data_IF_762325960720
#
_entry.id   IF_762325960720
#
_cell.length_a   1.000
_cell.length_b   1.000
_cell.length_c   1.000
_cell.angle_alpha   90.00
_cell.angle_beta   90.00
_cell.angle_gamma   90.00
#
_symmetry.space_group_name_H-M   'P 1'
#
loop_
_entity.id
_entity.type
_entity.pdbx_description
1 polymer ?
#
# COMPACT_ATOMS: atom_id res chain seq x y z
N UNK A 1 5.64 -8.51 69.66
CA UNK A 1 4.50 -8.86 69.86
C UNK A 1 4.58 -9.57 68.12
N UNK A 2 4.39 -10.22 67.51
CA UNK A 2 4.32 -10.85 66.23
C UNK A 2 2.43 -11.21 66.27
N UNK A 3 2.53 -10.69 64.66
CA UNK A 3 1.46 -11.19 64.06
C UNK A 3 1.36 -11.13 62.64
N UNK A 4 2.27 -11.89 61.55
CA UNK A 4 1.64 -13.21 60.92
C UNK A 4 0.79 -12.16 59.64
N UNK A 5 0.68 -12.27 58.85
CA UNK A 5 0.41 -12.68 57.45
C UNK A 5 -1.20 -12.62 57.03
N UNK A 6 -2.09 -12.49 56.00
CA UNK A 6 -2.40 -12.69 54.63
C UNK A 6 -2.53 -12.16 53.65
N UNK A 7 -1.58 -12.93 52.46
CA UNK A 7 -1.51 -12.50 51.15
C UNK A 7 -2.95 -12.96 50.78
N UNK A 8 -3.94 -11.47 50.09
CA UNK A 8 -4.59 -11.66 49.39
C UNK A 8 -4.15 -11.38 47.34
N UNK A 9 -3.60 -12.54 46.73
CA UNK A 9 -3.65 -12.48 45.64
C UNK A 9 -4.76 -12.16 44.66
N UNK A 10 -5.06 -11.77 44.19
CA UNK A 10 -6.15 -11.08 43.08
C UNK A 10 -5.76 -11.20 41.65
N UNK A 11 -5.61 -12.67 41.38
CA UNK A 11 -5.91 -13.18 40.43
C UNK A 11 -7.51 -12.34 39.13
N UNK A 12 -7.31 -11.68 38.57
CA UNK A 12 -8.24 -11.04 37.69
C UNK A 12 -7.54 -11.97 36.60
N UNK A 13 -7.91 -12.95 36.43
CA UNK A 13 -8.22 -13.55 35.01
C UNK A 13 -9.57 -12.72 34.42
N UNK A 14 -9.47 -11.85 33.68
CA UNK A 14 -10.62 -11.79 31.90
C UNK A 14 -10.27 -12.10 30.79
N UNK A 15 -10.39 -13.45 30.62
CA UNK A 15 -10.25 -13.40 29.15
C UNK A 15 -11.68 -13.44 28.48
N UNK A 16 -12.01 -13.45 27.58
CA UNK A 16 -12.98 -13.35 26.54
C UNK A 16 -13.30 -11.72 26.18
N UNK A 17 -13.47 -10.85 25.21
CA UNK A 17 -13.87 -12.02 23.65
C UNK A 17 -12.60 -10.94 22.70
N UNK A 18 -12.59 -11.99 21.63
CA UNK A 18 -11.50 -11.63 20.31
C UNK A 18 -12.82 -10.25 19.88
N UNK A 19 -12.24 -8.89 19.60
CA UNK A 19 -12.29 -8.36 19.05
C UNK A 19 -11.69 -8.20 17.53
N UNK A 20 -13.28 -8.91 17.22
CA UNK A 20 -12.76 -8.68 15.75
C UNK A 20 -12.51 -7.50 14.81
N UNK A 21 -11.20 -7.43 14.24
CA UNK A 21 -10.75 -5.99 13.46
C UNK A 21 -12.25 -4.72 13.64
N UNK A 22 -12.53 -4.26 14.02
CA UNK A 22 -13.58 -3.40 13.50
C UNK A 22 -12.85 -2.89 12.71
N UNK A 23 -13.59 -3.42 11.12
CA UNK A 23 -13.43 -2.29 10.01
C UNK A 23 -13.83 -1.15 10.31
N UNK A 24 -13.26 0.06 10.12
CA UNK A 24 -13.93 1.28 10.26
C UNK A 24 -14.81 1.43 9.27
N UNK A 25 -15.72 1.96 10.15
CA UNK A 25 -17.22 2.59 9.33
C UNK A 25 -17.18 3.89 8.32
N UNK A 26 -16.88 3.13 7.11
CA UNK A 26 -16.64 4.53 6.22
C UNK A 26 -18.06 4.98 5.86
N UNK A 27 -17.79 5.90 7.38
CA UNK A 27 -19.20 6.60 7.09
C UNK A 27 -19.05 8.49 6.53
N UNK A 28 -19.70 8.38 5.33
CA UNK A 28 -19.23 9.46 4.46
C UNK A 28 -18.22 9.58 3.72
N UNK A 29 -18.06 10.14 2.27
CA UNK A 29 -16.79 10.26 1.63
C UNK A 29 -15.62 11.08 2.24
N UNK A 30 -15.27 10.86 3.12
CA UNK A 30 -13.82 11.77 3.08
C UNK A 30 -12.51 11.23 2.59
N UNK A 31 -12.69 11.98 1.51
CA UNK A 31 -11.33 11.48 1.27
C UNK A 31 -10.31 12.48 1.37
N UNK A 32 -10.46 13.30 2.41
CA UNK A 32 -9.40 13.45 3.24
C UNK A 32 -8.35 12.34 4.17
N UNK A 33 -7.45 11.85 3.93
CA UNK A 33 -6.75 10.99 4.31
C UNK A 33 -6.56 11.37 6.27
N UNK A 34 -7.09 10.17 7.22
CA UNK A 34 -6.59 10.33 8.29
C UNK A 34 -5.40 9.78 8.80
N UNK A 35 -4.69 10.49 8.75
CA UNK A 35 -2.78 10.33 8.81
C UNK A 35 -2.19 9.79 9.94
N UNK A 36 -2.24 8.71 10.19
CA UNK A 36 -1.43 7.74 11.40
C UNK A 36 0.49 7.65 11.14
N UNK A 37 0.66 7.79 11.84
CA UNK A 37 2.65 7.67 12.36
C UNK A 37 2.65 6.24 12.25
N UNK A 38 3.53 5.60 11.61
CA UNK A 38 4.18 4.00 11.91
C UNK A 38 5.72 3.88 12.47
N UNK A 39 5.89 2.78 13.31
CA UNK A 39 6.88 2.63 14.02
C UNK A 39 8.52 3.18 12.60
N UNK A 40 8.12 2.73 11.80
CA UNK A 40 9.39 2.77 10.66
C UNK A 40 9.41 4.65 10.23
N UNK A 41 8.64 5.59 11.14
CA UNK A 41 8.54 7.19 11.14
C UNK A 41 7.57 7.61 9.74
N UNK A 42 6.99 6.55 9.00
CA UNK A 42 6.00 7.10 7.68
C UNK A 42 5.11 7.17 7.91
N UNK A 43 4.25 7.96 7.13
CA UNK A 43 2.95 8.08 7.39
C UNK A 43 1.87 7.20 6.65
N UNK A 44 0.45 7.03 7.27
CA UNK A 44 -0.36 6.37 6.06
C UNK A 44 -1.20 6.62 6.53
N UNK A 45 -2.64 6.30 5.63
CA UNK A 45 -3.84 6.57 5.65
C UNK A 45 -4.41 5.52 4.38
N UNK A 46 -6.13 5.73 4.53
CA UNK A 46 -6.27 4.34 3.96
C UNK A 46 -7.81 5.83 3.65
N UNK A 47 -8.16 6.23 2.65
CA UNK A 47 -9.60 6.64 2.15
C UNK A 47 -10.20 5.70 1.30
N UNK A 48 -11.36 5.90 0.73
CA UNK A 48 -12.76 5.51 0.28
C UNK A 48 -13.54 6.04 -0.92
N UNK A 49 -13.57 6.29 -1.74
CA UNK A 49 -15.03 6.93 -2.51
C UNK A 49 -16.19 7.31 -2.33
N UNK A 50 -17.17 7.78 -2.61
CA UNK A 50 -18.54 7.73 -2.37
C UNK A 50 -19.02 6.60 -2.76
N UNK A 51 -19.52 5.65 -2.17
CA UNK A 51 -19.45 4.33 -2.65
C UNK A 51 -19.28 3.17 -2.19
N UNK A 52 -18.29 3.16 -1.84
CA UNK A 52 -17.14 2.10 -1.69
C UNK A 52 -16.97 1.70 -2.37
N UNK A 53 -16.85 1.54 -3.71
CA UNK A 53 -16.44 0.45 -4.69
C UNK A 53 -14.74 1.18 -5.01
N UNK A 54 -14.15 2.03 -4.54
CA UNK A 54 -13.05 2.23 -4.56
C UNK A 54 -12.16 2.81 -3.50
N UNK A 55 -11.32 2.01 -2.71
CA UNK A 55 -10.12 1.94 -1.41
C UNK A 55 -9.18 2.40 -2.38
N UNK A 56 -8.36 3.40 -1.64
CA UNK A 56 -6.70 3.76 -1.69
C UNK A 56 -6.21 3.92 -0.55
N UNK A 57 -5.22 3.26 -0.17
CA UNK A 57 -4.11 3.55 0.96
C UNK A 57 -2.95 4.03 0.40
N UNK A 58 -2.50 5.39 1.32
CA UNK A 58 -1.52 5.73 0.73
C UNK A 58 -0.53 5.80 1.87
N UNK A 59 0.86 5.75 1.73
CA UNK A 59 2.04 5.55 2.61
C UNK A 59 3.05 6.94 2.18
N UNK A 60 3.81 7.98 3.22
CA UNK A 60 4.68 8.93 2.67
C UNK A 60 5.69 8.55 3.54
N UNK A 61 6.62 8.80 3.49
CA UNK A 61 8.14 8.67 3.99
C UNK A 61 8.83 10.50 3.61
N UNK A 62 9.08 10.93 4.93
CA UNK A 62 10.14 12.56 4.71
C UNK A 62 11.06 12.15 3.53
N UNK A 63 11.42 12.80 2.60
CA UNK A 63 12.55 12.92 1.48
C UNK A 63 12.58 14.50 0.71
N UNK A 64 13.96 14.73 1.02
CA UNK A 64 14.43 15.81 0.77
C UNK A 64 13.46 16.91 0.97
N UNK A 65 13.20 17.15 2.11
CA UNK A 65 12.12 18.06 2.41
C UNK A 65 10.34 18.65 2.37
N UNK A 66 10.62 17.19 0.89
CA UNK A 66 9.37 17.08 0.72
C UNK A 66 8.75 15.17 1.48
N UNK A 67 7.68 14.98 0.61
CA UNK A 67 7.50 13.66 1.01
C UNK A 67 7.42 12.27 -0.61
N UNK A 68 8.40 11.13 -0.68
CA UNK A 68 8.10 10.56 -1.44
C UNK A 68 6.95 9.49 -0.68
N UNK A 69 5.72 9.26 -1.46
CA UNK A 69 4.57 8.66 -1.44
C UNK A 69 4.01 7.29 -1.93
N UNK A 70 3.61 6.07 -1.75
CA UNK A 70 3.11 4.86 -2.47
C UNK A 70 1.49 5.48 -2.41
N UNK A 71 1.00 5.21 -3.53
CA UNK A 71 -0.94 5.03 -3.24
C UNK A 71 -0.88 3.72 -3.78
N UNK A 72 -1.52 2.22 -2.88
CA UNK A 72 -2.13 1.39 -3.61
C UNK A 72 -3.69 1.73 -3.87
N UNK A 73 -4.44 1.60 -4.89
CA UNK A 73 -5.79 1.35 -5.19
C UNK A 73 -6.34 0.69 -5.62
N UNK A 74 -7.62 -0.57 -5.35
CA UNK A 74 -8.41 -1.12 -5.45
C UNK A 74 -9.59 -1.15 -6.00
N UNK A 75 -9.83 -1.09 -7.07
CA UNK A 75 -11.30 -0.79 -7.79
C UNK A 75 -12.26 -2.23 -8.13
N UNK A 76 -13.16 -2.20 -6.85
CA UNK A 76 -14.08 -3.84 -7.01
C UNK A 76 -14.98 -3.92 -8.49
N UNK A 77 -14.78 -2.32 -8.88
CA UNK A 77 -15.73 -2.82 -10.47
C UNK A 77 -15.07 -3.75 -11.73
N UNK A 78 -13.57 -3.28 -11.49
CA UNK A 78 -12.75 -3.39 -12.52
C UNK A 78 -12.14 -4.49 -12.08
N UNK A 79 -11.83 -5.21 -10.85
CA UNK A 79 -11.30 -6.33 -10.28
C UNK A 79 -9.85 -5.98 -10.44
N UNK A 80 -9.77 -4.49 -10.24
CA UNK A 80 -7.91 -3.99 -10.54
C UNK A 80 -7.15 -3.22 -9.31
N UNK A 81 -6.17 -3.95 -9.16
CA UNK A 81 -5.48 -2.91 -7.75
C UNK A 81 -4.06 -1.94 -9.19
N UNK A 82 -3.57 -1.05 -8.61
CA UNK A 82 -2.54 0.15 -9.18
C UNK A 82 -2.20 0.33 -7.73
N UNK A 83 -0.69 0.13 -7.96
CA UNK A 83 0.44 0.65 -6.99
C UNK A 83 0.76 1.85 -7.88
N UNK A 84 1.42 3.05 -7.50
CA UNK A 84 2.16 4.44 -8.22
C UNK A 84 2.69 5.05 -6.73
N UNK A 85 3.81 5.58 -7.41
CA UNK A 85 4.65 6.34 -6.65
C UNK A 85 5.04 7.45 -7.03
N UNK A 86 5.03 8.65 -6.20
CA UNK A 86 4.85 9.96 -6.67
C UNK A 86 5.71 10.38 -5.19
N UNK A 87 6.64 11.65 -5.58
CA UNK A 87 7.01 12.72 -4.50
C UNK A 87 5.97 13.82 -4.39
N UNK A 88 5.60 14.26 -3.13
CA UNK A 88 4.57 15.47 -2.48
C UNK A 88 5.55 16.37 -1.84
N UNK A 89 5.08 17.60 -2.12
CA UNK A 89 5.42 18.64 -1.43
C UNK A 89 5.18 18.24 0.32
N UNK A 90 4.01 18.23 0.69
CA UNK A 90 3.53 18.21 1.95
C UNK A 90 2.79 16.65 1.80
N UNK A 91 2.35 16.32 3.12
CA UNK A 91 1.41 14.89 2.83
C UNK A 91 -0.28 15.62 2.45
N UNK A 92 -0.33 14.97 1.78
CA UNK A 92 -1.65 14.68 0.88
C UNK A 92 -3.02 15.43 1.86
N UNK A 93 -3.75 16.25 1.39
CA UNK A 93 -5.04 16.30 2.51
C UNK A 93 -6.45 16.19 1.61
N UNK A 94 -5.77 15.88 0.36
CA UNK A 94 -7.05 14.88 -0.41
C UNK A 94 -5.73 14.30 -1.02
N UNK A 95 -6.93 12.77 -0.96
CA UNK A 95 -6.38 11.77 -2.08
C UNK A 95 -7.73 11.31 -3.17
N UNK A 96 -7.34 11.56 -4.35
CA UNK A 96 -7.69 11.28 -5.32
C UNK A 96 -7.97 9.59 -4.78
N UNK A 97 -9.36 8.80 -5.08
CA UNK A 97 -9.60 7.45 -5.38
C UNK A 97 -9.33 6.58 -6.87
N UNK A 98 -9.54 7.33 -7.48
CA UNK A 98 -8.73 7.00 -9.02
C UNK A 98 -7.20 7.36 -8.83
N UNK A 99 -6.01 5.88 -8.97
CA UNK A 99 -4.99 5.77 -8.60
C UNK A 99 -4.85 6.57 -9.94
N UNK A 100 -3.76 7.72 -10.70
CA UNK A 100 -3.26 8.05 -11.93
C UNK A 100 -1.89 8.47 -11.07
N UNK A 101 -1.07 7.90 -12.32
CA UNK A 101 0.33 8.22 -12.45
C UNK A 101 0.82 9.52 -13.18
N UNK A 102 0.31 10.51 -12.90
CA UNK A 102 1.08 11.37 -13.46
C UNK A 102 2.21 12.18 -12.79
N UNK A 103 3.02 12.04 -13.82
CA UNK A 103 5.03 12.21 -12.77
C UNK A 103 5.52 11.30 -12.25
N UNK A 104 5.28 9.53 -12.22
CA UNK A 104 5.38 8.91 -11.51
C UNK A 104 5.29 7.65 -12.09
N UNK A 105 6.14 6.49 -11.72
CA UNK A 105 6.08 5.29 -12.16
C UNK A 105 4.99 4.30 -11.19
N UNK A 106 4.24 3.37 -11.95
CA UNK A 106 3.04 1.98 -11.96
C UNK A 106 2.75 1.09 -11.87
N UNK A 107 2.55 0.54 -11.26
CA UNK A 107 2.14 -1.03 -12.07
C UNK A 107 0.89 -1.63 -11.30
N UNK A 108 0.38 -2.58 -12.14
CA UNK A 108 -1.47 -3.08 -11.57
C UNK A 108 -1.66 -4.04 -12.23
N UNK A 109 -2.33 -4.59 -11.51
CA UNK A 109 -2.97 -5.71 -12.54
C UNK A 109 -4.51 -5.84 -12.61
N UNK A 110 -5.02 -6.14 -13.68
CA UNK A 110 -6.71 -5.56 -13.80
C UNK A 110 -7.53 -7.08 -14.08
N UNK A 111 -7.65 -7.37 -13.36
CA UNK A 111 -8.33 -9.05 -13.37
C UNK A 111 -7.79 -10.04 -12.92
N UNK A 112 -7.61 -10.98 -13.83
CA UNK A 112 -6.69 -12.33 -13.93
C UNK A 112 -6.24 -12.09 -15.16
N UNK A 113 -6.25 -11.08 -16.12
CA UNK A 113 -6.28 -11.30 -17.26
C UNK A 113 -4.49 -10.16 -18.47
N UNK A 114 -4.70 -9.14 -17.02
CA UNK A 114 -3.19 -8.34 -17.51
C UNK A 114 -2.73 -7.91 -15.93
N UNK A 115 -1.41 -7.82 -16.44
CA UNK A 115 -0.11 -7.24 -16.20
C UNK A 115 -0.03 -5.72 -16.68
N UNK A 116 0.48 -4.82 -16.23
CA UNK A 116 0.77 -3.36 -16.40
C UNK A 116 2.00 -2.96 -16.06
N UNK A 117 3.25 -2.25 -16.24
CA UNK A 117 3.82 -1.36 -16.32
C UNK A 117 3.66 0.15 -17.38
N UNK A 118 4.23 1.58 -16.20
CA UNK A 118 3.52 2.43 -16.77
C UNK A 118 4.32 3.90 -15.86
N UNK A 119 4.68 4.49 -16.71
CA UNK A 119 5.59 5.41 -16.28
C UNK A 119 4.62 7.06 -16.79
N UNK A 120 4.25 7.95 -16.13
CA UNK A 120 3.62 9.38 -16.72
C UNK A 120 2.00 9.33 -17.57
N UNK A 121 1.36 8.16 -16.87
CA UNK A 121 0.46 7.87 -17.30
C UNK A 121 0.42 6.66 -19.17
N UNK A 122 1.87 6.94 -19.66
CA UNK A 122 2.13 5.69 -20.42
C UNK A 122 2.35 4.58 -20.13
N UNK A 123 1.96 3.24 -20.67
CA UNK A 123 2.11 1.81 -21.02
C UNK A 123 3.58 1.96 -21.41
N UNK A 124 4.47 0.99 -20.29
CA UNK A 124 5.93 0.66 -20.74
C UNK A 124 5.84 -0.76 -21.03
N UNK A 125 4.63 -1.64 -20.49
CA UNK A 125 5.09 -3.11 -20.86
C UNK A 125 3.69 -3.72 -20.31
N UNK A 126 2.98 -4.42 -21.18
CA UNK A 126 2.16 -5.20 -20.79
C UNK A 126 2.18 -6.66 -20.58
N UNK A 127 1.97 -7.35 -20.10
CA UNK A 127 1.75 -8.91 -19.52
C UNK A 127 0.54 -9.42 -20.24
N UNK A 128 0.07 -10.37 -20.58
CA UNK A 128 -1.43 -10.66 -20.44
C UNK A 128 -1.33 -11.83 -19.68
N UNK A 129 -2.42 -12.21 -19.32
CA UNK A 129 -2.20 -13.57 -18.46
C UNK A 129 -3.16 -14.86 -19.25
N UNK A 130 -2.24 -15.18 -20.31
CA UNK A 130 -2.94 -16.39 -20.53
C UNK A 130 -2.36 -17.58 -20.47
N UNK A 131 -3.19 -18.85 -20.34
CA UNK A 131 -2.88 -19.85 -19.80
C UNK A 131 -1.74 -20.43 -19.57
N UNK A 132 -0.77 -19.99 -20.47
CA UNK A 132 0.58 -20.34 -20.95
C UNK A 132 1.48 -19.03 -20.40
N UNK A 133 1.09 -17.74 -20.46
CA UNK A 133 1.87 -17.20 -19.65
C UNK A 133 2.06 -16.57 -18.09
N UNK A 134 3.18 -16.74 -17.74
CA UNK A 134 3.75 -17.11 -16.32
C UNK A 134 3.35 -15.42 -15.75
N UNK A 135 2.85 -14.91 -14.75
CA UNK A 135 3.44 -14.01 -14.00
C UNK A 135 4.92 -13.16 -13.74
N UNK A 136 5.15 -11.64 -14.22
CA UNK A 136 6.34 -11.17 -13.63
C UNK A 136 6.69 -11.53 -13.05
N UNK A 137 7.96 -11.90 -12.75
CA UNK A 137 8.55 -11.97 -11.44
C UNK A 137 9.67 -10.87 -11.18
N UNK A 138 9.91 -10.28 -10.31
CA UNK A 138 10.77 -9.34 -9.70
C UNK A 138 12.16 -8.71 -11.26
N UNK A 139 12.85 -10.22 -11.43
CA UNK A 139 13.90 -9.48 -12.44
C UNK A 139 13.08 -8.95 -13.78
N UNK A 140 11.79 -9.73 -14.40
CA UNK A 140 11.31 -9.28 -15.70
C UNK A 140 10.94 -7.74 -15.29
N UNK A 141 10.32 -7.25 -14.20
CA UNK A 141 10.22 -5.82 -13.65
C UNK A 141 11.43 -5.18 -13.58
N UNK A 142 12.71 -5.12 -13.20
CA UNK A 142 13.83 -4.87 -12.93
C UNK A 142 14.48 -4.59 -14.47
N UNK A 143 14.37 -5.65 -15.05
CA UNK A 143 14.79 -5.19 -16.70
C UNK A 143 13.36 -4.25 -17.48
N UNK A 144 12.63 -4.58 -17.15
CA UNK A 144 11.49 -3.53 -18.11
C UNK A 144 12.04 -2.16 -17.73
N UNK A 145 12.18 -1.71 -16.46
CA UNK A 145 12.60 -0.79 -15.44
C UNK A 145 14.09 -0.04 -16.09
N UNK A 146 14.85 -0.98 -16.51
CA UNK A 146 16.28 -0.85 -16.86
C UNK A 146 16.30 -0.68 -18.18
N UNK A 147 15.71 -0.86 -19.12
CA UNK A 147 15.24 -0.69 -20.76
C UNK A 147 14.86 0.59 -20.82
N UNK A 148 13.81 1.13 -19.88
CA UNK A 148 13.04 1.84 -20.18
C UNK A 148 13.75 3.61 -19.54
N UNK A 149 15.29 3.11 -18.90
CA UNK A 149 15.67 4.25 -17.99
C UNK A 149 15.32 4.66 -17.12
N UNK A 150 14.80 3.90 -16.17
CA UNK A 150 13.80 4.01 -15.19
C UNK A 150 15.00 4.56 -13.71
N UNK A 151 16.02 5.57 -13.77
CA UNK A 151 16.78 5.67 -12.85
C UNK A 151 16.77 5.90 -11.59
N UNK A 152 16.73 5.54 -10.54
CA UNK A 152 16.25 6.08 -8.76
C UNK A 152 15.10 5.53 -8.81
N UNK A 153 14.73 4.72 -9.42
CA UNK A 153 13.20 4.04 -9.03
C UNK A 153 13.26 2.68 -8.59
N UNK A 154 14.69 2.14 -8.14
CA UNK A 154 15.08 1.03 -7.72
C UNK A 154 14.47 0.86 -6.67
N UNK A 155 13.83 1.67 -6.23
CA UNK A 155 13.75 1.71 -4.69
C UNK A 155 12.18 1.31 -4.34
N UNK A 156 11.40 0.90 -4.97
CA UNK A 156 10.10 0.76 -5.37
C UNK A 156 9.68 -0.77 -5.96
N UNK A 157 9.24 -1.95 -5.35
CA UNK A 157 9.25 -3.09 -5.87
C UNK A 157 7.66 -3.01 -5.83
N UNK A 158 7.43 -2.48 -7.33
CA UNK A 158 5.91 -2.49 -7.50
C UNK A 158 5.22 -3.68 -7.44
N UNK A 159 5.52 -4.52 -7.85
CA UNK A 159 5.37 -6.02 -8.26
C UNK A 159 5.52 -6.49 -6.54
N UNK A 160 6.06 -6.49 -5.53
CA UNK A 160 5.67 -6.93 -4.38
C UNK A 160 4.83 -6.81 -3.68
N UNK A 161 4.40 -5.18 -3.87
CA UNK A 161 3.77 -4.01 -2.85
C UNK A 161 2.23 -4.57 -3.56
N UNK A 162 2.19 -4.41 -5.00
CA UNK A 162 1.06 -5.09 -5.81
C UNK A 162 0.66 -6.38 -5.42
N UNK A 163 1.39 -7.62 -5.43
CA UNK A 163 0.97 -8.83 -5.07
C UNK A 163 0.74 -8.82 -3.25
N UNK A 164 1.24 -8.22 -2.74
CA UNK A 164 0.91 -8.12 -1.31
C UNK A 164 -0.63 -7.82 -0.91
N UNK A 165 -0.39 -6.35 -1.73
CA UNK A 165 -1.98 -5.38 -1.78
C UNK A 165 -3.23 -6.41 -1.92
N UNK A 166 -2.74 -7.55 -3.10
CA UNK A 166 -4.25 -8.12 -3.90
C UNK A 166 -3.76 -9.30 -2.85
N UNK A 167 -2.84 -10.08 -2.12
CA UNK A 167 -3.54 -11.21 -1.76
C UNK A 167 -4.22 -11.16 -0.68
N UNK A 168 -4.01 -10.07 0.10
CA UNK A 168 -4.13 -9.59 1.65
C UNK A 168 -5.12 -8.28 1.40
N UNK A 169 -4.68 -7.33 1.83
CA UNK A 169 -5.55 -5.78 1.95
C UNK A 169 -4.83 -5.01 2.03
N UNK A 170 -5.31 -3.87 1.26
CA UNK A 170 -4.89 -2.47 1.65
C UNK A 170 -3.78 -1.76 2.34
N UNK A 171 -4.22 -2.35 3.51
CA UNK A 171 -3.68 -2.42 5.13
C UNK A 171 -2.28 -2.67 4.76
N UNK A 172 -2.32 -4.00 3.89
CA UNK A 172 -0.60 -4.00 3.65
C UNK A 172 0.35 -3.45 3.55
N UNK A 173 0.05 -2.38 2.85
CA UNK A 173 0.55 -1.29 2.27
C UNK A 173 1.63 -0.73 3.87
N UNK A 174 0.54 -0.77 4.71
CA UNK A 174 1.50 -0.48 6.13
C UNK A 174 2.17 -0.69 6.27
N UNK A 175 2.84 -2.15 6.45
CA UNK A 175 3.64 -3.10 6.40
C UNK A 175 4.68 -3.61 5.54
N UNK A 176 4.40 -3.09 4.30
CA UNK A 176 5.35 -3.30 3.36
C UNK A 176 6.73 -2.66 3.73
N UNK A 177 7.70 -3.65 3.20
CA UNK A 177 8.82 -2.96 3.60
C UNK A 177 9.61 -2.24 1.98
N UNK A 178 9.81 -0.68 2.51
CA UNK A 178 10.02 -0.10 1.22
C UNK A 178 11.35 -0.04 1.99
N UNK A 179 12.38 -0.55 1.17
CA UNK A 179 14.02 -0.34 1.22
C UNK A 179 14.24 0.11 0.20
N UNK A 180 15.10 1.45 0.67
CA UNK A 180 15.98 2.62 -0.30
C UNK A 180 17.04 1.47 -0.92
N UNK A 181 17.71 0.47 -0.73
CA UNK A 181 18.77 -0.64 -0.87
C UNK A 181 18.35 -2.03 -1.51
N UNK A 182 18.22 -1.89 -2.88
CA UNK A 182 18.39 -3.23 -3.40
C UNK A 182 19.19 -2.64 -4.87
N UNK A 183 20.43 -2.39 -4.57
CA UNK A 183 21.10 -2.51 -5.17
C UNK A 183 22.87 -3.44 -4.98
N UNK A 184 22.09 -4.88 -4.98
CA UNK A 184 23.33 -5.61 -5.33
C UNK A 184 23.71 -6.11 -6.53
#
# INVERSE_FOLDING_TARGET
>A
MLMRWVIAAVVLLALTAGGDPIDPVLGDSDLRPQWRKLDDGSRFAVVSSPGGDNLVAIRCWLDGGGYRCLKAGRSASLESVTVTSAWERSLPQMVSPVVHAFNGYSCGIEGDLYERVSRDGYVLATNQLEAEEARWAGDDVKTIMTENELTGWSYFDCLDVLLSVRAESLEALSTAVVSKDMAG
#
